data_IF_696081072718
#
_entry.id   IF_696081072718
#
_cell.length_a   1.000
_cell.length_b   1.000
_cell.length_c   1.000
_cell.angle_alpha   90.00
_cell.angle_beta   90.00
_cell.angle_gamma   90.00
#
_symmetry.space_group_name_H-M   'P 1'
#
loop_
_entity.id
_entity.type
_entity.pdbx_description
1 polymer ?
#
# COMPACT_ATOMS: atom_id res chain seq x y z
N UNK A 1 -1.40 10.01 -18.35
CA UNK A 1 -1.41 8.72 -17.80
C UNK A 1 0.30 8.90 -17.59
N UNK A 2 1.20 8.68 -16.34
CA UNK A 2 2.19 8.08 -16.17
C UNK A 2 2.50 6.99 -16.42
N UNK A 3 3.77 6.74 -16.98
CA UNK A 3 3.95 5.12 -17.82
C UNK A 3 4.66 4.93 -16.08
N UNK A 4 4.28 3.95 -15.55
CA UNK A 4 4.66 3.47 -14.50
C UNK A 4 4.65 1.70 -14.01
N UNK A 5 5.39 1.00 -13.56
CA UNK A 5 4.68 -0.73 -13.12
C UNK A 5 3.59 -0.82 -12.16
N UNK A 6 3.11 -2.39 -12.60
CA UNK A 6 1.91 -2.20 -11.68
C UNK A 6 2.18 -2.58 -10.72
N UNK A 7 2.84 -2.80 -9.90
CA UNK A 7 3.16 -2.76 -8.25
C UNK A 7 3.01 -1.51 -7.87
N UNK A 8 3.88 -0.47 -8.49
CA UNK A 8 3.37 1.14 -8.06
C UNK A 8 1.89 1.55 -8.10
N UNK A 9 1.43 1.16 -9.67
CA UNK A 9 -0.71 1.55 -9.79
C UNK A 9 -0.78 1.07 -8.79
N UNK A 10 -0.97 -0.11 -8.13
CA UNK A 10 -1.61 -0.66 -6.59
C UNK A 10 -1.01 0.21 -5.84
N UNK A 11 0.09 0.10 -5.08
CA UNK A 11 0.51 1.13 -4.16
C UNK A 11 0.00 2.43 -3.91
N UNK A 12 -0.43 3.45 -5.38
CA UNK A 12 -0.63 4.28 -5.64
C UNK A 12 -2.27 4.31 -4.86
N UNK A 13 -2.98 3.57 -5.83
CA UNK A 13 -4.50 3.34 -5.66
C UNK A 13 -4.69 2.81 -3.77
N UNK A 14 -3.87 1.95 -3.64
CA UNK A 14 -4.08 1.51 -2.06
C UNK A 14 -3.99 2.75 -1.17
N UNK A 15 -2.84 3.69 -1.14
CA UNK A 15 -2.47 4.51 -0.41
C UNK A 15 -3.47 5.96 -0.60
N UNK A 16 -4.17 6.11 -1.73
CA UNK A 16 -5.10 7.18 -2.22
C UNK A 16 -6.66 7.09 -1.37
N UNK A 17 -6.68 5.62 -1.27
CA UNK A 17 -8.31 5.01 -0.62
C UNK A 17 -8.00 4.59 0.92
N UNK A 18 -7.08 4.72 1.56
CA UNK A 18 -6.30 4.41 3.24
C UNK A 18 -6.37 6.15 3.53
N UNK A 19 -5.94 7.13 3.02
CA UNK A 19 -5.60 8.28 2.71
C UNK A 19 -7.20 8.92 3.14
N UNK A 20 -8.32 8.55 1.87
CA UNK A 20 -9.61 8.63 1.58
C UNK A 20 -10.39 8.67 2.91
N UNK A 21 -10.32 7.16 3.68
CA UNK A 21 -11.77 6.31 4.17
C UNK A 21 -10.76 5.98 5.37
N UNK A 22 -10.81 6.85 6.38
CA UNK A 22 -9.80 5.59 8.29
C UNK A 22 -10.14 4.48 7.89
N UNK A 23 -11.27 3.85 7.85
CA UNK A 23 -11.97 2.45 8.09
C UNK A 23 -11.24 1.83 7.14
N UNK A 24 -10.67 2.24 5.91
CA UNK A 24 -9.99 1.07 5.17
C UNK A 24 -8.40 0.73 5.95
N UNK A 25 -8.26 -0.60 5.83
CA UNK A 25 -7.09 -1.02 6.29
C UNK A 25 -7.06 -2.74 5.33
N UNK A 26 -5.33 -3.10 5.45
CA UNK A 26 -4.90 -3.75 4.91
C UNK A 26 -4.42 -4.94 5.96
N UNK A 27 -4.69 -6.32 5.68
CA UNK A 27 -4.61 -7.59 6.50
C UNK A 27 -3.74 -8.95 5.13
N UNK A 28 -2.69 -9.27 5.71
CA UNK A 28 -2.28 -10.56 5.13
C UNK A 28 -0.59 -10.78 5.50
N UNK A 29 -0.14 -11.45 4.95
CA UNK A 29 0.82 -12.09 5.19
C UNK A 29 2.05 -11.25 4.40
N UNK A 30 3.25 -11.08 5.01
CA UNK A 30 4.04 -9.91 4.51
C UNK A 30 3.72 -8.82 4.60
N UNK A 31 2.60 -8.53 4.87
CA UNK A 31 2.00 -6.90 4.19
C UNK A 31 2.32 -5.61 4.65
N UNK A 32 2.87 -6.13 6.18
CA UNK A 32 3.36 -4.69 6.67
C UNK A 32 4.58 -4.31 7.00
N UNK A 33 5.07 -4.76 7.92
CA UNK A 33 6.71 -4.35 8.10
C UNK A 33 7.86 -4.50 6.86
N UNK A 34 7.34 -5.63 5.78
CA UNK A 34 7.89 -6.21 5.01
C UNK A 34 7.64 -5.54 3.58
N UNK A 35 6.23 -4.94 4.06
CA UNK A 35 5.94 -4.50 2.44
C UNK A 35 5.11 -5.68 1.36
N UNK A 36 5.07 -6.71 1.54
CA UNK A 36 4.40 -7.54 0.77
C UNK A 36 5.37 -8.20 -0.32
N UNK A 37 5.41 -9.65 -0.73
CA UNK A 37 6.24 -10.30 -1.37
C UNK A 37 6.75 -9.49 -2.71
N UNK A 38 5.75 -8.80 -3.26
CA UNK A 38 6.11 -8.23 -4.75
C UNK A 38 6.35 -6.39 -4.36
N UNK A 39 6.27 -6.37 -3.11
CA UNK A 39 6.43 -5.02 -2.82
C UNK A 39 5.70 -3.70 -3.24
N UNK A 40 4.17 -4.11 -3.27
CA UNK A 40 3.22 -3.80 -3.46
C UNK A 40 2.58 -2.74 -1.91
N UNK A 41 2.96 -2.88 -0.95
CA UNK A 41 2.89 -2.23 0.20
C UNK A 41 3.59 -1.98 0.50
N UNK A 42 4.94 -1.74 -0.02
CA UNK A 42 5.91 -0.63 0.16
C UNK A 42 5.58 0.49 1.12
N UNK A 43 6.74 0.90 2.58
CA UNK A 43 6.40 1.91 3.33
C UNK A 43 4.76 2.73 3.92
N UNK A 44 3.84 1.50 3.29
CA UNK A 44 2.26 2.15 3.52
C UNK A 44 2.34 1.59 5.08
N UNK A 45 2.82 1.17 5.95
CA UNK A 45 2.75 0.28 7.07
C UNK A 45 3.51 1.61 8.12
N UNK A 46 4.52 2.31 7.63
CA UNK A 46 5.30 3.34 8.31
C UNK A 46 4.22 4.60 8.24
N UNK A 47 3.40 4.55 7.36
CA UNK A 47 2.22 6.15 6.83
C UNK A 47 1.53 5.79 7.69
N UNK A 48 0.72 4.44 7.93
CA UNK A 48 -0.75 4.37 8.39
C UNK A 48 -0.78 3.52 10.09
N UNK A 49 0.55 2.38 10.28
CA UNK A 49 0.75 1.69 11.17
C UNK A 49 1.55 1.57 12.34
N UNK A 50 2.31 2.71 12.39
CA UNK A 50 3.24 3.49 13.32
C UNK A 50 2.85 3.89 13.93
#
# INVERSE_FOLDING_TARGET
MAETVLFNALREAIDEEMARDSTVFLLGEDVGHYGGSYKVTKDLYKKYGE
#
